data_IF_817234979414
#
_entry.id   IF_817234979414
#
_cell.length_a   1.000
_cell.length_b   1.000
_cell.length_c   1.000
_cell.angle_alpha   90.00
_cell.angle_beta   90.00
_cell.angle_gamma   90.00
#
_symmetry.space_group_name_H-M   'P 1'
#
loop_
_entity.id
_entity.type
_entity.pdbx_description
1 polymer ?
#
# COMPACT_ATOMS: atom_id res chain seq x y z
N UNK A 1 1.91 -1.66 14.88
CA UNK A 1 2.39 -0.30 14.94
C UNK A 1 3.60 0.09 14.31
N UNK A 2 3.12 1.06 13.49
CA UNK A 2 4.20 1.74 12.39
C UNK A 2 5.43 2.36 13.44
N UNK A 3 6.64 1.56 13.73
CA UNK A 3 7.21 3.23 14.17
C UNK A 3 8.35 3.49 13.02
N UNK A 4 8.72 4.59 12.97
CA UNK A 4 9.63 4.90 12.34
C UNK A 4 11.08 5.65 13.24
N UNK A 5 11.74 4.91 12.86
CA UNK A 5 13.06 5.26 13.64
C UNK A 5 13.88 6.24 13.38
N UNK A 6 13.54 7.05 12.32
CA UNK A 6 14.21 8.72 11.97
C UNK A 6 13.17 9.25 10.80
N UNK A 7 12.26 9.86 11.16
CA UNK A 7 11.93 11.19 10.11
C UNK A 7 12.63 11.72 9.21
N UNK A 8 12.17 11.48 8.34
CA UNK A 8 12.95 12.43 6.87
C UNK A 8 11.65 13.21 6.73
N UNK A 9 12.45 14.69 5.86
CA UNK A 9 11.17 15.12 5.14
C UNK A 9 9.70 13.94 3.52
N UNK A 10 10.29 12.86 3.39
CA UNK A 10 10.17 11.79 2.38
C UNK A 10 8.76 11.23 3.60
N UNK A 11 8.96 11.02 4.89
CA UNK A 11 7.85 10.61 6.03
C UNK A 11 6.97 11.39 6.64
N UNK A 12 7.41 12.77 6.66
CA UNK A 12 6.69 14.14 6.97
C UNK A 12 5.70 14.29 5.54
N UNK A 13 6.29 14.24 4.74
CA UNK A 13 5.08 14.31 3.69
C UNK A 13 4.22 13.46 3.16
N UNK A 14 4.85 12.49 3.33
CA UNK A 14 3.53 11.17 3.08
C UNK A 14 2.53 11.14 4.49
N UNK A 15 3.24 11.68 5.23
CA UNK A 15 2.12 11.59 6.72
C UNK A 15 1.59 12.72 6.66
N UNK A 16 1.26 13.93 6.20
CA UNK A 16 0.76 14.58 5.47
C UNK A 16 -0.48 14.56 4.70
N UNK A 17 -0.34 13.82 3.62
CA UNK A 17 -0.75 12.83 2.45
C UNK A 17 -1.79 12.10 2.86
N UNK A 18 -1.48 11.36 3.76
CA UNK A 18 -2.48 10.22 4.73
C UNK A 18 -2.82 10.64 5.34
N UNK A 19 -2.85 12.25 6.07
CA UNK A 19 -4.27 12.96 6.69
C UNK A 19 -4.73 13.34 5.89
N UNK A 20 -4.93 14.07 4.63
CA UNK A 20 -5.10 14.03 3.79
C UNK A 20 -5.58 15.94 3.96
N UNK A 21 -4.58 16.54 4.63
CA UNK A 21 -4.19 18.19 4.55
C UNK A 21 -3.17 18.88 3.71
N UNK A 22 -3.59 19.92 3.31
CA UNK A 22 -3.04 21.02 2.76
C UNK A 22 -1.54 21.28 3.65
N UNK A 23 -0.31 21.76 2.66
CA UNK A 23 0.47 22.39 3.44
C UNK A 23 0.01 23.13 4.73
N UNK A 24 -0.03 23.93 4.57
CA UNK A 24 -0.61 24.78 5.09
C UNK A 24 -1.35 25.01 6.70
N UNK A 25 -2.50 23.66 6.25
CA UNK A 25 -3.38 23.04 7.14
C UNK A 25 -2.25 22.09 8.63
N UNK A 26 -1.33 21.25 7.23
CA UNK A 26 -0.26 20.56 7.79
C UNK A 26 0.87 20.99 8.80
N UNK A 27 1.33 22.50 8.46
CA UNK A 27 2.39 23.50 9.40
C UNK A 27 1.50 23.72 10.41
N UNK A 28 0.27 24.20 10.63
CA UNK A 28 -0.78 24.91 11.60
C UNK A 28 -0.51 23.61 12.45
N UNK A 29 -1.15 22.02 12.09
CA UNK A 29 -1.08 21.07 12.64
C UNK A 29 -0.33 20.96 13.59
N UNK A 30 1.11 21.06 13.47
CA UNK A 30 2.39 21.06 13.60
C UNK A 30 3.01 21.91 14.94
N UNK A 31 2.47 23.33 14.26
CA UNK A 31 2.91 24.22 15.03
C UNK A 31 3.99 25.38 14.13
N UNK A 32 4.63 24.54 13.02
CA UNK A 32 5.81 25.14 12.17
C UNK A 32 5.11 25.90 11.01
N UNK A 33 6.29 26.66 10.33
CA UNK A 33 5.86 27.25 8.49
C UNK A 33 5.52 26.35 7.94
N UNK A 34 4.59 26.53 7.38
CA UNK A 34 4.08 26.28 5.95
C UNK A 34 5.63 26.22 5.09
N UNK A 35 6.50 26.52 5.49
CA UNK A 35 7.69 26.96 4.33
C UNK A 35 8.29 25.73 4.54
N UNK A 36 8.55 25.07 6.04
CA UNK A 36 9.41 23.85 6.74
C UNK A 36 8.65 22.88 5.76
N UNK A 37 7.28 22.50 5.57
CA UNK A 37 6.93 21.09 4.98
C UNK A 37 6.93 21.33 3.26
N UNK A 38 7.08 22.78 2.36
CA UNK A 38 7.35 22.70 1.57
C UNK A 38 8.72 22.62 1.65
N UNK A 39 10.04 22.72 2.20
CA UNK A 39 10.99 22.11 1.98
C UNK A 39 11.56 20.83 2.27
N UNK A 40 10.68 20.04 2.64
CA UNK A 40 10.79 18.13 3.24
C UNK A 40 10.11 17.95 1.61
N UNK A 41 9.21 18.47 1.17
CA UNK A 41 8.49 18.02 -0.54
C UNK A 41 10.08 18.03 -0.82
N UNK A 42 10.44 19.19 -1.05
CA UNK A 42 11.71 19.65 -2.05
C UNK A 42 13.33 18.63 -1.67
N UNK A 43 13.20 18.25 -0.71
CA UNK A 43 14.34 17.28 0.12
C UNK A 43 13.88 16.49 1.14
N UNK A 44 13.57 15.09 0.57
CA UNK A 44 12.79 14.15 1.13
C UNK A 44 13.75 13.45 1.92
N UNK A 45 15.19 13.71 1.76
CA UNK A 45 16.38 13.08 2.62
C UNK A 45 16.45 14.16 3.84
N UNK A 46 15.79 14.84 4.36
CA UNK A 46 15.99 16.25 5.34
C UNK A 46 15.54 15.54 6.26
N UNK A 47 16.53 15.36 7.25
CA UNK A 47 16.14 15.23 9.01
C UNK A 47 15.65 15.98 9.62
N UNK A 48 14.23 16.42 9.98
CA UNK A 48 13.31 17.07 11.00
C UNK A 48 14.28 17.20 12.32
N UNK A 49 14.37 17.99 12.74
CA UNK A 49 14.32 18.57 14.22
C UNK A 49 14.32 17.52 15.36
N UNK A 50 14.88 17.50 16.38
CA UNK A 50 14.40 16.28 17.60
C UNK A 50 12.69 16.82 18.31
N UNK A 51 12.89 17.85 18.27
CA UNK A 51 11.39 18.14 18.90
C UNK A 51 9.67 17.74 17.62
N UNK A 52 10.55 18.18 16.31
CA UNK A 52 9.51 17.53 15.17
C UNK A 52 9.34 16.45 15.07
N UNK A 53 10.19 15.33 14.79
CA UNK A 53 10.53 14.18 15.25
C UNK A 53 8.88 13.46 15.99
N UNK A 54 9.18 14.13 17.70
CA UNK A 54 8.52 13.94 18.53
C UNK A 54 6.88 14.10 18.01
N UNK A 55 6.91 15.69 17.47
CA UNK A 55 5.60 16.42 17.04
C UNK A 55 5.06 15.45 15.99
N UNK A 56 5.82 14.03 15.13
CA UNK A 56 5.54 13.87 13.71
C UNK A 56 4.92 12.51 14.46
N UNK A 57 5.50 11.93 15.31
CA UNK A 57 5.19 10.66 16.31
C UNK A 57 4.08 10.68 16.75
N UNK A 58 3.99 11.79 17.46
CA UNK A 58 2.20 12.11 18.36
C UNK A 58 1.11 11.91 17.49
N UNK A 59 1.49 12.91 16.34
CA UNK A 59 0.55 12.94 14.38
C UNK A 59 0.42 11.45 14.25
N UNK A 60 1.22 10.77 13.77
CA UNK A 60 1.19 9.28 13.64
C UNK A 60 0.25 8.67 14.53
N UNK A 61 0.73 8.61 15.71
CA UNK A 61 0.00 8.32 17.15
C UNK A 61 -1.58 8.49 17.08
N UNK A 62 -1.81 9.51 16.38
CA UNK A 62 -3.41 10.48 17.09
C UNK A 62 -3.92 9.94 15.74
N UNK A 63 -3.08 9.33 14.82
CA UNK A 63 -3.84 9.84 13.35
C UNK A 63 -5.08 8.47 13.16
N UNK A 64 -6.17 8.57 12.83
CA UNK A 64 -6.95 7.73 12.69
C UNK A 64 -6.32 6.00 11.66
N UNK A 65 -7.20 5.20 12.08
CA UNK A 65 -6.64 3.87 11.14
C UNK A 65 -6.48 3.96 9.84
N UNK A 66 -7.60 4.30 9.05
CA UNK A 66 -7.33 4.40 7.76
C UNK A 66 -6.29 5.36 7.48
N UNK A 67 -5.90 6.53 8.21
CA UNK A 67 -4.68 7.76 7.77
C UNK A 67 -3.19 6.88 8.06
N UNK A 68 -3.13 5.67 9.13
CA UNK A 68 -2.03 5.00 9.27
C UNK A 68 -1.87 3.98 8.18
N UNK A 69 -2.89 3.29 7.41
CA UNK A 69 -3.10 2.30 6.47
C UNK A 69 -2.36 3.40 4.92
N UNK A 70 -2.97 4.50 4.83
CA UNK A 70 -2.36 5.57 3.65
C UNK A 70 -1.11 6.00 4.03
N UNK A 71 -0.50 6.26 5.24
CA UNK A 71 1.30 6.54 5.59
C UNK A 71 1.93 5.03 5.22
N UNK A 72 1.56 4.03 5.79
CA UNK A 72 2.07 3.35 5.29
C UNK A 72 2.55 2.45 3.51
N UNK A 73 1.11 2.69 3.31
CA UNK A 73 0.96 2.46 1.73
C UNK A 73 1.93 3.59 0.53
N UNK A 74 1.93 4.75 1.36
CA UNK A 74 2.23 5.90 0.66
C UNK A 74 4.05 5.94 0.80
N UNK A 75 4.27 5.45 1.36
CA UNK A 75 6.00 4.31 1.66
C UNK A 75 6.05 3.60 1.20
N UNK A 76 5.44 2.67 0.58
CA UNK A 76 5.78 1.87 0.41
C UNK A 76 6.10 0.38 1.59
N UNK A 77 5.59 0.33 2.78
CA UNK A 77 5.79 -0.50 3.65
C UNK A 77 5.20 -1.52 4.02
N UNK A 78 3.55 -1.32 3.36
CA UNK A 78 3.09 -2.60 3.63
C UNK A 78 2.84 -3.08 2.01
N UNK A 79 4.00 -3.58 1.16
CA UNK A 79 4.18 -4.12 0.07
C UNK A 79 4.89 -5.75 1.08
N UNK A 80 4.40 -6.13 2.37
CA UNK A 80 5.11 -7.10 2.47
C UNK A 80 4.49 -8.28 1.08
N UNK A 81 4.87 -8.66 0.71
CA UNK A 81 4.80 -9.89 -0.80
C UNK A 81 4.07 -10.75 0.19
N UNK A 82 2.63 -11.18 -0.30
CA UNK A 82 1.90 -12.02 0.56
C UNK A 82 2.92 -12.99 -0.06
N UNK A 83 4.06 -14.17 1.49
CA UNK A 83 4.26 -15.04 1.03
C UNK A 83 3.08 -15.85 -0.47
N UNK A 84 3.39 -16.36 -1.47
CA UNK A 84 2.86 -17.29 -2.32
C UNK A 84 3.47 -18.61 -1.65
N UNK A 85 3.38 -19.25 -0.87
CA UNK A 85 3.88 -20.59 -0.47
C UNK A 85 3.59 -21.39 -1.56
N UNK A 86 4.55 -22.39 -1.11
CA UNK A 86 4.75 -23.84 -2.66
C UNK A 86 2.59 -24.62 -2.21
N UNK A 87 2.29 -24.55 -1.09
CA UNK A 87 1.33 -24.67 -1.10
C UNK A 87 0.10 -24.11 -1.69
N UNK A 88 -0.12 -22.62 -1.90
CA UNK A 88 -1.04 -22.00 -2.01
C UNK A 88 -0.81 -21.93 -3.32
N UNK A 89 0.31 -21.90 -4.50
CA UNK A 89 0.68 -22.34 -5.49
C UNK A 89 0.43 -23.57 -6.13
N UNK A 90 0.75 -24.43 -5.48
CA UNK A 90 -0.56 -26.04 -5.42
C UNK A 90 -1.33 -25.87 -5.93
N UNK A 91 -2.28 -25.50 -4.99
CA UNK A 91 -3.69 -25.05 -4.88
C UNK A 91 -4.17 -24.60 -6.13
N UNK A 92 -3.25 -23.16 -6.94
CA UNK A 92 -3.52 -22.81 -7.62
C UNK A 92 -3.38 -23.74 -9.06
N UNK A 93 -2.19 -24.07 -8.75
CA UNK A 93 -1.94 -25.15 -10.05
C UNK A 93 -3.43 -26.26 -10.46
N UNK A 94 -3.71 -26.69 -8.82
CA UNK A 94 -4.35 -27.77 -9.02
C UNK A 94 -5.82 -27.35 -9.43
N UNK A 95 -6.48 -25.89 -9.38
CA UNK A 95 -7.51 -25.56 -9.23
C UNK A 95 -7.70 -24.96 -10.90
N UNK A 96 -7.03 -24.48 -11.88
CA UNK A 96 -6.74 -24.44 -13.05
C UNK A 96 -6.96 -25.93 -13.82
N UNK A 97 -6.03 -26.97 -13.44
CA UNK A 97 -5.96 -27.94 -14.25
C UNK A 97 -7.49 -28.99 -14.16
N UNK A 98 -8.42 -27.98 -12.61
CA UNK A 98 -9.69 -28.74 -12.78
C UNK A 98 -10.64 -28.49 -13.52
N UNK A 99 -10.23 -26.80 -13.91
CA UNK A 99 -11.54 -26.19 -15.04
C UNK A 99 -10.92 -26.65 -15.95
N UNK A 100 -10.12 -26.85 -16.70
CA UNK A 100 -9.67 -27.07 -17.62
C UNK A 100 -10.72 -28.70 -18.02
N UNK A 101 -10.69 -29.50 -16.92
CA UNK A 101 -11.09 -30.79 -16.93
C UNK A 101 -12.58 -30.50 -17.33
N UNK A 102 -13.12 -29.66 -16.57
CA UNK A 102 -14.78 -29.32 -16.86
C UNK A 102 -14.98 -28.50 -17.76
N UNK A 103 -14.24 -27.79 -18.18
CA UNK A 103 -14.66 -27.17 -19.54
C UNK A 103 -14.44 -27.93 -20.67
N UNK A 104 -13.44 -29.02 -20.46
CA UNK A 104 -13.59 -30.05 -21.74
C UNK A 104 -14.84 -30.94 -21.24
N UNK A 105 -15.33 -31.41 -20.40
CA UNK A 105 -16.83 -32.25 -20.51
C UNK A 105 -17.69 -31.71 -20.71
N UNK A 106 -17.92 -29.98 -20.69
CA UNK A 106 -18.84 -28.83 -21.04
C UNK A 106 -18.68 -28.95 -23.02
N UNK A 107 -17.77 -28.91 -23.30
CA UNK A 107 -17.83 -28.86 -24.62
C UNK A 107 -18.71 -30.04 -25.43
N UNK A 108 -19.94 -29.47 -25.96
CA UNK A 108 -20.87 -30.38 -26.62
C UNK A 108 -19.70 -31.11 -28.10
N UNK A 109 -20.07 -33.22 -28.03
CA UNK A 109 -19.19 -33.94 -28.84
C UNK A 109 -19.99 -33.51 -30.08
N UNK A 110 -19.14 -32.85 -31.13
CA UNK A 110 -19.38 -32.63 -32.41
C UNK A 110 -20.38 -33.61 -33.22
N UNK A 111 -21.49 -33.20 -33.51
CA UNK A 111 -22.28 -33.86 -34.29
C UNK A 111 -22.08 -34.09 -35.74
N UNK A 112 -21.02 -34.80 -36.02
CA UNK A 112 -20.66 -34.89 -37.52
C UNK A 112 -20.01 -36.27 -37.52
N UNK A 113 -21.08 -37.65 -37.83
CA UNK A 113 -20.71 -38.89 -38.37
C UNK A 113 -22.40 -39.54 -38.70
N UNK A 114 -23.03 -39.09 -39.17
CA UNK A 114 -24.03 -39.66 -40.20
C UNK A 114 -23.04 -40.56 -41.30
N UNK A 115 -23.12 -41.59 -41.45
CA UNK A 115 -22.67 -42.50 -42.42
C UNK A 115 -23.62 -42.45 -43.41
N UNK A 116 -23.15 -41.53 -44.73
CA UNK A 116 -24.29 -41.42 -46.16
C UNK A 116 -23.57 -43.11 -46.44
N UNK A 117 -25.32 -43.40 -46.90
CA UNK A 117 -25.65 -44.72 -47.23
C UNK A 117 -26.12 -44.31 -48.74
#
# INVERSE_FOLDING_TARGET
MTVIDEWTGRHANALRAALRLTNEAFAEYLGISPRTVTKWRERPNMVPSPPLQEALDTSLRNAAPDARLRFTANLGLDQQPVPLDQAALTQLNTAIGDLTRVLARLQPGDPQQSPTL
#
